data_IF_643955570038
#
_entry.id   IF_643955570038
#
_cell.length_a   1.000
_cell.length_b   1.000
_cell.length_c   1.000
_cell.angle_alpha   90.00
_cell.angle_beta   90.00
_cell.angle_gamma   90.00
#
_symmetry.space_group_name_H-M   'P 1'
#
loop_
_entity.id
_entity.type
_entity.pdbx_description
1 polymer ?
#
# COMPACT_ATOMS: atom_id res chain seq x y z
N UNK A 1 7.00 2.25 3.69
CA UNK A 1 8.29 1.54 3.79
C UNK A 1 8.99 2.36 5.48
N UNK A 2 8.37 1.90 6.31
CA UNK A 2 8.38 1.70 7.72
C UNK A 2 9.81 1.50 8.68
N UNK A 3 10.34 -0.09 7.52
CA UNK A 3 11.43 -1.08 7.88
C UNK A 3 12.78 -0.11 6.79
N UNK A 4 13.70 -0.59 7.41
CA UNK A 4 15.03 -0.26 7.28
C UNK A 4 15.09 -1.16 6.07
N UNK A 5 14.67 -2.06 6.49
CA UNK A 5 14.84 -3.76 5.22
C UNK A 5 13.39 -3.53 3.84
N UNK A 6 12.79 -2.63 4.05
CA UNK A 6 12.13 -2.26 2.84
C UNK A 6 12.83 -1.19 1.84
N UNK A 7 13.17 -0.15 2.38
CA UNK A 7 14.32 0.91 2.05
C UNK A 7 15.47 0.04 1.42
N UNK A 8 16.07 -0.58 1.88
CA UNK A 8 17.10 -1.29 1.29
C UNK A 8 16.98 -1.78 0.05
N UNK A 9 15.55 -2.56 0.17
CA UNK A 9 15.19 -3.48 -1.69
C UNK A 9 14.56 -3.01 -2.09
N UNK A 10 14.00 -1.84 -1.58
CA UNK A 10 12.72 -1.02 -2.46
C UNK A 10 11.74 -1.72 -2.95
N UNK A 11 10.61 -2.71 -2.02
CA UNK A 11 9.78 -3.68 -1.92
C UNK A 11 8.90 -3.31 -0.73
N UNK A 12 8.18 -2.90 -0.66
CA UNK A 12 6.77 -3.63 0.46
C UNK A 12 7.09 -5.20 1.08
N UNK A 13 7.21 -5.04 2.32
CA UNK A 13 7.05 -6.66 3.10
C UNK A 13 5.67 -6.19 4.29
N UNK A 14 5.46 -5.06 4.61
CA UNK A 14 3.91 -5.14 5.21
C UNK A 14 3.20 -4.43 4.83
N UNK A 15 1.68 -5.03 4.93
CA UNK A 15 0.36 -4.31 4.24
C UNK A 15 0.49 -2.75 5.15
N UNK A 16 0.43 -1.79 4.68
CA UNK A 16 -0.29 -0.35 4.92
C UNK A 16 -1.38 0.09 4.48
N UNK A 17 -1.90 0.30 5.29
CA UNK A 17 -3.50 1.24 4.90
C UNK A 17 -3.44 2.50 5.40
N UNK A 18 -4.07 3.04 4.06
CA UNK A 18 -4.07 4.65 3.54
C UNK A 18 -5.19 5.07 3.32
N UNK A 19 -5.95 5.58 4.46
CA UNK A 19 -7.72 5.89 3.84
C UNK A 19 -7.50 8.08 3.52
N UNK A 20 -7.90 8.25 1.43
CA UNK A 20 -7.96 9.35 1.10
C UNK A 20 -9.08 9.70 0.58
N UNK A 21 -9.33 11.04 0.46
CA UNK A 21 -10.56 11.70 -0.32
C UNK A 21 -10.59 12.16 -1.42
N UNK A 22 -11.33 11.59 -2.81
CA UNK A 22 -11.08 12.04 -3.75
C UNK A 22 -12.19 12.61 -4.56
N UNK A 23 -12.30 14.10 -5.07
CA UNK A 23 -13.27 14.39 -5.72
C UNK A 23 -13.34 14.78 -7.17
N UNK A 24 -12.66 13.90 -7.67
CA UNK A 24 -12.44 13.98 -9.07
C UNK A 24 -10.96 14.74 -9.77
N UNK A 25 -10.97 14.58 -10.75
CA UNK A 25 -9.66 15.07 -11.65
C UNK A 25 -9.97 16.84 -11.67
N UNK A 26 -11.29 17.08 -11.83
CA UNK A 26 -11.49 18.82 -11.57
C UNK A 26 -12.13 19.09 -10.50
N UNK A 27 -12.16 18.07 -9.29
CA UNK A 27 -12.68 18.42 -8.41
C UNK A 27 -14.83 18.39 -8.72
N UNK A 28 -15.36 17.76 -9.68
CA UNK A 28 -16.68 17.86 -9.95
C UNK A 28 -17.58 16.99 -9.03
N UNK A 29 -16.81 16.00 -8.25
CA UNK A 29 -17.69 15.63 -7.46
C UNK A 29 -17.56 15.60 -5.95
N UNK A 30 -18.97 14.91 -5.23
CA UNK A 30 -18.62 14.82 -3.58
C UNK A 30 -17.36 14.68 -3.40
N UNK A 31 -16.76 14.26 -2.27
CA UNK A 31 -16.11 13.90 -1.62
C UNK A 31 -16.34 12.05 -1.21
N UNK A 32 -15.39 11.48 -2.15
CA UNK A 32 -14.99 9.50 -2.26
C UNK A 32 -14.13 9.39 -1.37
N UNK A 33 -14.50 8.73 -0.48
CA UNK A 33 -13.79 7.92 0.21
C UNK A 33 -12.86 6.62 -0.20
N UNK A 34 -11.54 6.55 -0.33
CA UNK A 34 -10.77 5.42 -0.78
C UNK A 34 -10.10 5.11 0.27
N UNK A 35 -9.98 4.11 -0.10
CA UNK A 35 -9.07 2.99 1.42
C UNK A 35 -8.15 2.50 0.19
N UNK A 36 -6.70 2.73 0.63
CA UNK A 36 -5.70 2.54 -0.20
C UNK A 36 -4.79 1.26 0.87
N UNK A 37 -5.28 0.06 0.19
CA UNK A 37 -4.48 -0.89 0.68
C UNK A 37 -3.00 -1.16 -0.01
N UNK A 38 -1.62 -1.18 0.55
CA UNK A 38 -0.76 -1.50 0.11
C UNK A 38 -0.57 -2.76 0.06
N UNK A 39 0.00 -3.92 -0.37
CA UNK A 39 -0.03 -5.43 -0.33
C UNK A 39 1.68 -5.91 -0.93
N UNK A 40 2.28 -6.36 0.14
CA UNK A 40 3.76 -6.98 -0.05
C UNK A 40 3.57 -7.83 -2.19
N UNK A 41 4.74 -6.77 -2.61
CA UNK A 41 4.74 -7.79 -4.16
C UNK A 41 6.24 -8.31 -4.40
N UNK A 42 6.08 -9.42 -4.25
CA UNK A 42 7.28 -10.22 -4.28
C UNK A 42 6.90 -11.37 -4.22
N UNK A 43 7.22 -12.31 -5.24
CA UNK A 43 6.96 -14.30 -5.24
C UNK A 43 7.63 -14.75 -4.02
N UNK A 44 8.72 -14.09 -3.44
CA UNK A 44 9.33 -15.08 -2.49
C UNK A 44 8.94 -14.94 -0.90
N UNK A 45 7.11 -15.02 -0.42
CA UNK A 45 6.94 -14.92 0.27
C UNK A 45 5.92 -16.70 0.68
N UNK A 46 6.94 -17.95 -0.01
CA UNK A 46 6.75 -18.90 0.47
C UNK A 46 7.80 -20.00 1.66
N UNK A 47 8.12 -18.83 2.55
CA UNK A 47 8.70 -19.56 3.25
C UNK A 47 8.21 -19.36 4.92
N UNK A 48 7.91 -19.35 5.71
CA UNK A 48 8.05 -20.85 5.88
C UNK A 48 6.73 -20.82 6.75
N UNK A 49 6.05 -23.04 6.26
CA UNK A 49 5.27 -23.52 7.18
C UNK A 49 5.99 -24.76 7.24
N UNK A 50 6.69 -24.48 8.93
CA UNK A 50 6.61 -26.18 9.71
C UNK A 50 5.53 -25.47 10.94
#
# INVERSE_FOLDING_TARGET
>A
DWMEQEQERGITITSAATTCFWKGMNQQFDDHRINIIDTPGHVDFTIEVE
#
